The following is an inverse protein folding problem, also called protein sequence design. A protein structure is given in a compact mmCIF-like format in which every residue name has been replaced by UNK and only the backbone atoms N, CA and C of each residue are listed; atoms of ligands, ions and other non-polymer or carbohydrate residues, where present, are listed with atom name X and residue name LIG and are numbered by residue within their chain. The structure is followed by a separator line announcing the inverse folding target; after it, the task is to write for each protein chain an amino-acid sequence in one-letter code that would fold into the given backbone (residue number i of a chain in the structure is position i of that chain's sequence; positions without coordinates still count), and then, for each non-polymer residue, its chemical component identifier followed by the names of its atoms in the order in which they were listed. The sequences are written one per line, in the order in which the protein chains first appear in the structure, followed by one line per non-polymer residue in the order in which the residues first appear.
data_IF_320669620669
#
_entry.id   IF_320669620669
#
_cell.length_a   1.000
_cell.length_b   1.000
_cell.length_c   1.000
_cell.angle_alpha   90.00
_cell.angle_beta   90.00
_cell.angle_gamma   90.00
#
_symmetry.space_group_name_H-M   'P 1'
#
loop_
_entity.id
_entity.type
_entity.pdbx_description
1 polymer ?
#
# COMPACT_ATOMS: atom_id res chain seq x y z
N UNK A 1 -13.20 5.20 -12.60
CA UNK A 1 -13.36 5.49 -13.80
C UNK A 1 -13.34 6.38 -14.81
N UNK A 2 -13.93 7.44 -14.69
CA UNK A 2 -13.83 8.45 -15.02
C UNK A 2 -13.20 9.32 -14.84
N UNK A 3 -12.35 9.65 -13.71
CA UNK A 3 -10.93 10.59 -13.80
C UNK A 3 -10.33 9.55 -14.31
N UNK A 4 -10.58 8.35 -14.07
CA UNK A 4 -9.09 7.24 -14.71
C UNK A 4 -9.13 8.16 -16.48
N UNK A 5 -10.53 7.84 -16.81
CA UNK A 5 -10.25 9.04 -18.08
C UNK A 5 -9.84 9.78 -18.17
N UNK A 6 -9.73 11.20 -17.50
CA UNK A 6 -9.56 12.63 -17.68
C UNK A 6 -7.63 12.44 -17.16
N UNK A 7 -6.93 11.67 -16.13
CA UNK A 7 -6.01 11.61 -15.85
C UNK A 7 -5.29 10.59 -16.62
N UNK A 8 -5.64 10.02 -17.41
CA UNK A 8 -4.93 8.68 -18.55
C UNK A 8 -3.58 9.04 -18.95
N UNK A 9 -3.55 10.11 -19.29
CA UNK A 9 -2.35 10.96 -20.27
C UNK A 9 -1.20 11.84 -18.72
N UNK A 10 -2.05 11.99 -17.79
CA UNK A 10 -0.92 13.20 -16.96
C UNK A 10 -0.67 12.70 -15.92
N UNK A 11 -1.46 11.62 -15.24
CA UNK A 11 -0.77 10.81 -13.94
C UNK A 11 -0.26 9.43 -14.52
N UNK A 12 1.02 9.03 -14.62
CA UNK A 12 1.64 8.15 -14.64
C UNK A 12 0.82 6.92 -13.51
N UNK A 13 1.44 8.08 -12.25
CA UNK A 13 0.76 7.23 -10.92
C UNK A 13 -0.90 6.42 -10.86
N UNK A 14 -1.64 6.95 -11.32
CA UNK A 14 -3.21 6.55 -11.57
C UNK A 14 -3.08 5.16 -12.52
N UNK A 15 -2.47 5.02 -14.09
CA UNK A 15 -2.54 4.20 -14.50
C UNK A 15 -1.06 2.70 -13.69
N UNK A 16 -0.43 2.35 -13.05
CA UNK A 16 -0.26 2.29 -12.66
C UNK A 16 -1.26 1.36 -11.13
N UNK A 17 -1.80 2.21 -11.04
CA UNK A 17 -2.91 2.21 -9.42
C UNK A 17 -4.14 1.27 -10.19
N UNK A 18 -4.61 0.91 -11.42
CA UNK A 18 -5.02 0.12 -11.95
C UNK A 18 -4.93 -0.85 -11.22
N UNK A 19 -4.19 -1.87 -11.63
CA UNK A 19 -3.41 -2.85 -11.60
C UNK A 19 -4.02 -3.41 -9.84
N UNK A 20 -3.34 -2.35 -9.02
CA UNK A 20 -3.34 -2.61 -7.70
C UNK A 20 -4.80 -2.45 -7.31
N UNK A 21 -5.86 -1.54 -7.45
CA UNK A 21 -6.92 -1.25 -7.74
C UNK A 21 -8.04 -2.69 -8.38
N UNK A 22 -7.58 -3.26 -9.53
CA UNK A 22 -8.34 -4.10 -9.99
C UNK A 22 -8.17 -5.64 -8.97
N UNK A 23 -6.45 -5.75 -8.49
CA UNK A 23 -6.46 -7.02 -7.06
C UNK A 23 -7.45 -6.89 -6.46
N UNK A 24 -7.69 -5.65 -5.67
CA UNK A 24 -8.70 -4.97 -4.15
C UNK A 24 -10.28 -5.30 -5.12
N UNK A 25 -10.45 -5.09 -6.04
CA UNK A 25 -12.17 -5.28 -6.33
C UNK A 25 -12.22 -6.52 -6.79
N UNK A 26 -10.90 -8.07 -7.37
CA UNK A 26 -11.15 -9.02 -7.75
C UNK A 26 -11.44 -9.93 -5.90
N UNK A 27 -10.43 -8.94 -5.18
CA UNK A 27 -10.85 -9.75 -3.44
C UNK A 27 -12.35 -9.21 -3.25
N UNK A 28 -12.95 -8.52 -3.15
CA UNK A 28 -14.01 -8.20 -2.74
C UNK A 28 -15.27 -8.55 -3.30
N UNK A 29 -15.31 -8.50 -4.68
CA UNK A 29 -15.86 -8.92 -5.75
C UNK A 29 -15.43 -9.63 -6.88
N UNK A 30 -15.48 -11.02 -6.26
CA UNK A 30 -14.40 -11.75 -7.30
C UNK A 30 -15.15 -12.23 -9.01
N UNK A 31 -16.57 -12.24 -8.86
CA UNK A 31 -16.88 -12.27 -10.59
C UNK A 31 -16.21 -10.96 -11.15
N UNK A 32 -16.71 -9.89 -10.68
CA UNK A 32 -16.49 -8.43 -11.37
C UNK A 32 -14.98 -8.30 -11.67
N UNK A 33 -13.82 -8.78 -10.34
CA UNK A 33 -12.70 -9.29 -10.73
C UNK A 33 -12.12 -9.85 -11.47
N UNK A 34 -13.03 -11.30 -11.99
CA UNK A 34 -12.31 -12.05 -12.97
C UNK A 34 -12.74 -11.55 -14.70
N UNK A 35 -14.09 -10.88 -14.84
CA UNK A 35 -14.35 -10.07 -15.93
C UNK A 35 -13.09 -8.95 -16.52
N UNK A 36 -12.59 -8.50 -15.35
CA UNK A 36 -11.81 -6.99 -15.52
C UNK A 36 -10.40 -7.69 -16.27
N UNK A 37 -9.76 -9.20 -15.27
CA UNK A 37 -8.86 -9.84 -15.84
C UNK A 37 -8.80 -10.56 -17.03
N UNK A 38 -10.14 -10.86 -17.35
CA UNK A 38 -10.51 -11.30 -18.59
C UNK A 38 -10.10 -10.10 -19.68
N UNK A 39 -10.92 -9.08 -19.41
CA UNK A 39 -10.34 -7.50 -20.43
C UNK A 39 -8.97 -7.53 -20.40
N UNK A 40 -8.18 -7.23 -19.55
CA UNK A 40 -6.86 -7.20 -19.42
C UNK A 40 -6.05 -8.75 -20.07
N UNK A 41 -6.56 -9.96 -20.17
CA UNK A 41 -6.20 -11.29 -21.02
C UNK A 41 -6.17 -10.52 -22.45
N UNK A 42 -7.58 -9.72 -22.72
CA UNK A 42 -8.19 -9.96 -24.01
C UNK A 42 -7.13 -8.43 -24.73
N UNK A 43 -6.54 -7.54 -24.04
CA UNK A 43 -5.99 -6.51 -24.30
C UNK A 43 -4.65 -7.10 -24.58
N UNK A 44 -3.68 -7.89 -23.80
CA UNK A 44 -2.42 -8.25 -23.66
C UNK A 44 -2.75 -9.04 -25.13
N UNK A 45 -3.16 -10.37 -25.32
CA UNK A 45 -3.61 -10.64 -26.55
C UNK A 45 -3.27 -9.29 -27.99
N UNK A 46 -4.49 -8.58 -27.80
CA UNK A 46 -4.82 -7.28 -29.08
C UNK A 46 -3.19 -6.88 -29.08
N UNK A 47 -2.11 -6.51 -28.16
CA UNK A 47 -1.30 -5.97 -28.32
C UNK A 47 0.27 -6.31 -28.58
N UNK A 48 -0.17 -7.72 -28.54
CA UNK A 48 1.04 -8.46 -28.91
C UNK A 48 0.67 -9.00 -30.26
N UNK A 49 -0.39 -9.15 -30.92
CA UNK A 49 -1.41 -9.40 -32.29
C UNK A 49 -0.48 -7.59 -33.09
N UNK A 50 -0.69 -6.52 -32.47
CA UNK A 50 -0.53 -4.89 -32.43
C UNK A 50 1.26 -5.18 -32.83
N UNK A 51 1.75 -5.79 -31.86
CA UNK A 51 3.05 -5.85 -32.14
C UNK A 51 3.98 -6.97 -33.15
N UNK A 52 3.13 -7.89 -33.09
CA UNK A 52 3.74 -8.83 -34.54
C UNK A 52 3.34 -7.90 -36.08
N UNK A 53 2.22 -7.64 -35.90
CA UNK A 53 1.63 -7.18 -37.12
C UNK A 53 2.50 -5.34 -37.32
N UNK A 54 3.37 -5.00 -36.48
CA UNK A 54 4.59 -3.83 -36.31
C UNK A 54 2.92 -2.49 -36.54
N UNK A 55 1.47 -2.71 -36.15
CA UNK A 55 0.64 -1.89 -36.08
C UNK A 55 1.06 -0.87 -34.65
N UNK A 56 2.55 -1.36 -33.90
CA UNK A 56 2.26 -0.50 -32.52
C UNK A 56 3.72 -0.44 -32.34
N UNK A 57 4.92 0.65 -32.28
CA UNK A 57 5.94 0.22 -31.99
C UNK A 57 6.11 0.59 -30.42
N UNK A 58 5.37 0.79 -29.31
CA UNK A 58 5.47 1.24 -28.19
C UNK A 58 5.75 0.02 -27.38
N UNK A 59 6.09 -1.28 -27.34
CA UNK A 59 6.16 -2.45 -26.95
C UNK A 59 7.56 -2.86 -27.10
N UNK A 60 8.05 -2.41 -28.16
CA UNK A 60 9.73 -2.21 -28.84
C UNK A 60 10.35 -1.46 -27.83
N UNK A 61 9.75 -0.61 -27.43
CA UNK A 61 10.98 0.62 -26.81
C UNK A 61 12.09 0.15 -25.44
N UNK A 62 12.04 -0.59 -24.91
CA UNK A 62 12.26 -1.25 -23.97
C UNK A 62 12.26 -2.78 -23.76
N UNK A 63 13.28 -3.61 -23.85
CA UNK A 63 13.40 -4.98 -23.25
C UNK A 63 12.43 -5.16 -21.95
N UNK A 64 12.73 -4.16 -20.52
CA UNK A 64 11.95 -4.86 -19.47
C UNK A 64 10.45 -4.10 -19.54
N UNK A 65 10.20 -2.96 -20.77
CA UNK A 65 8.57 -2.49 -20.69
C UNK A 65 7.67 -4.01 -21.32
N UNK A 66 8.33 -4.47 -22.10
CA UNK A 66 8.14 -6.13 -23.03
C UNK A 66 8.21 -6.90 -21.58
N UNK A 67 8.98 -7.32 -21.18
CA UNK A 67 8.89 -8.34 -20.34
C UNK A 67 7.46 -7.53 -18.60
N UNK A 68 7.62 -6.46 -18.70
CA UNK A 68 6.41 -5.91 -18.05
C UNK A 68 5.18 -6.27 -18.25
N UNK A 69 4.45 -5.90 -19.62
CA UNK A 69 3.90 -6.13 -20.38
C UNK A 69 3.64 -8.00 -20.27
N UNK A 70 4.02 -8.52 -20.27
CA UNK A 70 3.97 -10.10 -20.65
C UNK A 70 4.06 -10.98 -18.86
N UNK A 71 4.62 -10.02 -17.98
CA UNK A 71 3.96 -10.64 -16.41
C UNK A 71 3.23 -10.11 -16.18
N UNK A 72 2.54 -8.76 -15.92
CA UNK A 72 1.01 -8.53 -16.42
C UNK A 72 0.21 -9.25 -16.78
N UNK A 73 0.23 -9.56 -18.29
CA UNK A 73 -0.48 -10.00 -18.94
C UNK A 73 -0.57 -11.46 -18.72
N UNK A 74 0.28 -12.19 -18.40
CA UNK A 74 0.31 -13.51 -17.61
C UNK A 74 -0.43 -13.44 -16.73
N UNK A 75 0.19 -12.94 -15.54
CA UNK A 75 -0.24 -12.58 -14.52
C UNK A 75 -1.62 -12.45 -14.75
N UNK A 76 -2.63 -11.93 -15.11
CA UNK A 76 -4.43 -11.44 -15.42
C UNK A 76 -4.93 -12.77 -15.95
N UNK A 77 -3.91 -13.41 -17.00
CA UNK A 77 -5.04 -14.87 -17.59
C UNK A 77 -4.63 -15.69 -16.40
N UNK A 78 -3.63 -15.60 -15.28
CA UNK A 78 -3.11 -16.81 -14.45
C UNK A 78 -4.65 -16.53 -13.33
N UNK A 79 -5.16 -15.15 -13.16
CA UNK A 79 -6.07 -14.57 -11.97
C UNK A 79 -7.18 -14.62 -12.70
N UNK A 80 -7.81 -14.55 -14.17
CA UNK A 80 -8.84 -14.71 -14.51
C UNK A 80 -8.98 -16.34 -14.91
N UNK A 81 -8.34 -17.08 -14.67
CA UNK A 81 -8.87 -18.73 -14.80
C UNK A 81 -8.87 -19.21 -13.37
N UNK A 82 -7.79 -18.79 -12.20
CA UNK A 82 -7.78 -19.03 -11.34
C UNK A 82 -9.39 -18.31 -10.56
N UNK A 83 -9.76 -17.56 -10.78
CA UNK A 83 -11.42 -16.28 -10.03
C UNK A 83 -12.52 -17.37 -11.60
N UNK A 84 -11.94 -17.59 -12.75
CA UNK A 84 -13.23 -18.59 -13.13
C UNK A 84 -13.50 -20.16 -12.63
N UNK A 85 -12.82 -20.78 -12.26
CA UNK A 85 -12.69 -21.79 -11.45
C UNK A 85 -13.39 -21.76 -10.21
N UNK A 86 -13.18 -20.72 -9.12
CA UNK A 86 -13.87 -20.21 -8.20
C UNK A 86 -15.34 -20.07 -8.00
N UNK A 87 -15.38 -19.18 -9.12
CA UNK A 87 -16.84 -18.09 -9.79
C UNK A 87 -17.71 -19.87 -10.52
N UNK A 88 -17.40 -20.76 -11.24
CA UNK A 88 -17.77 -21.49 -12.20
C UNK A 88 -18.55 -20.59 -13.26
N UNK A 89 -17.60 -19.79 -13.93
CA UNK A 89 -18.26 -18.92 -14.97
C UNK A 89 -17.37 -17.96 -15.25
N UNK A 90 -17.58 -17.54 -16.46
CA UNK A 90 -16.67 -16.54 -17.07
C UNK A 90 -17.99 -15.44 -17.93
N UNK A 91 -17.72 -14.17 -17.68
CA UNK A 91 -17.87 -13.60 -18.71
C UNK A 91 -19.36 -12.50 -18.08
N UNK A 92 -19.84 -12.71 -16.59
CA UNK A 92 -21.38 -12.49 -16.03
C UNK A 92 -21.44 -11.27 -16.03
N UNK A 93 -20.36 -10.44 -16.15
CA UNK A 93 -20.05 -8.86 -15.38
C UNK A 93 -19.93 -7.80 -16.48
N UNK A 94 -20.17 -8.75 -18.05
CA UNK A 94 -19.69 -7.74 -19.07
C UNK A 94 -20.33 -6.40 -19.08
N UNK A 95 -21.54 -6.62 -18.64
CA UNK A 95 -22.66 -5.40 -18.56
C UNK A 95 -21.44 -4.31 -17.75
N UNK A 96 -21.18 -4.25 -16.84
CA UNK A 96 -20.40 -3.26 -15.66
C UNK A 96 -19.05 -3.26 -16.27
N UNK A 97 -18.53 -3.94 -16.97
CA UNK A 97 -16.97 -4.07 -17.72
C UNK A 97 -17.27 -2.69 -18.72
N UNK A 98 -18.26 -2.47 -19.83
CA UNK A 98 -18.93 -2.02 -20.65
C UNK A 98 -19.07 -0.76 -20.21
N UNK A 99 -19.72 -0.91 -18.47
CA UNK A 99 -20.15 0.71 -18.39
C UNK A 99 -19.04 1.51 -17.64
N UNK A 100 -18.05 0.46 -17.25
CA UNK A 100 -16.49 1.12 -16.56
C UNK A 100 -15.99 1.85 -18.25
N UNK A 101 -15.95 1.32 -18.94
CA UNK A 101 -15.20 1.44 -19.82
C UNK A 101 -15.92 2.89 -21.43
N UNK A 102 -17.54 2.90 -20.94
CA UNK A 102 -17.94 4.00 -21.05
C UNK A 102 -17.79 5.14 -19.91
N UNK A 103 -17.86 4.93 -19.38
CA UNK A 103 -17.58 6.18 -18.13
C UNK A 103 -15.84 6.83 -18.35
N UNK A 104 -15.26 5.87 -18.26
CA UNK A 104 -13.56 5.95 -18.85
C UNK A 104 -13.21 6.50 -20.00
N UNK A 105 -14.21 6.36 -20.90
CA UNK A 105 -14.11 6.97 -22.76
C UNK A 105 -14.79 8.59 -22.59
N UNK A 106 -15.89 8.47 -21.63
CA UNK A 106 -16.39 10.18 -21.39
C UNK A 106 -15.38 10.70 -20.50
N UNK A 107 -14.92 10.21 -19.58
CA UNK A 107 -13.44 11.48 -19.08
C UNK A 107 -12.78 11.61 -20.36
N UNK A 108 -11.90 10.31 -20.74
CA UNK A 108 -10.86 10.80 -22.11
C UNK A 108 -11.61 11.69 -22.72
N UNK A 109 -13.01 12.20 -23.14
CA UNK A 109 -13.38 12.89 -23.86
C UNK A 109 -13.22 14.26 -23.79
N UNK A 110 -12.55 14.58 -22.38
CA UNK A 110 -12.05 16.09 -22.35
C UNK A 110 -10.76 16.46 -23.23
N UNK A 111 -10.21 15.25 -23.62
CA UNK A 111 -8.68 15.76 -24.25
C UNK A 111 -9.14 15.95 -25.33
N UNK A 112 -10.79 15.88 -26.22
CA UNK A 112 -11.06 17.11 -27.17
C UNK A 112 -11.50 18.62 -27.04
N UNK A 113 -10.95 18.29 -25.48
CA UNK A 113 -10.23 20.28 -25.52
C UNK A 113 -8.86 20.48 -26.04
N UNK A 114 -8.03 20.02 -26.01
CA UNK A 114 -7.03 20.21 -26.72
C UNK A 114 -6.95 20.78 -28.19
N UNK A 115 -7.74 20.00 -29.25
CA UNK A 115 -7.45 20.59 -30.45
C UNK A 115 -8.31 21.98 -30.55
N UNK A 116 -9.57 21.85 -30.19
CA UNK A 116 -10.53 22.97 -29.77
C UNK A 116 -9.94 24.28 -28.99
N UNK A 117 -9.50 24.37 -28.05
CA UNK A 117 -8.60 25.58 -27.56
C UNK A 117 -7.50 25.62 -28.46
N UNK A 118 -6.78 24.67 -29.01
CA UNK A 118 -5.74 24.49 -30.02
C UNK A 118 -5.45 25.54 -31.34
N UNK A 119 -7.17 25.73 -31.78
CA UNK A 119 -7.32 26.52 -32.87
C UNK A 119 -7.59 28.13 -32.71
N UNK A 120 -7.75 28.38 -31.37
CA UNK A 120 -7.70 30.15 -30.86
C UNK A 120 -6.48 30.46 -30.68
N UNK A 121 -5.05 29.55 -30.43
CA UNK A 121 -3.91 30.00 -30.21
C UNK A 121 -2.68 30.11 -31.11
N UNK A 122 -1.85 30.59 -31.31
CA UNK A 122 -0.26 30.06 -32.12
C UNK A 122 -0.42 28.87 -32.37
N UNK A 123 0.66 28.33 -33.30
CA UNK A 123 1.37 27.17 -33.78
C UNK A 123 2.22 26.51 -32.53
N UNK A 124 2.52 27.52 -31.50
CA UNK A 124 3.73 27.02 -30.44
C UNK A 124 3.28 26.56 -29.40
N UNK A 125 2.48 25.13 -29.46
CA UNK A 125 1.61 24.67 -28.57
C UNK A 125 2.63 23.21 -28.56
N UNK A 126 2.60 22.50 -27.42
CA UNK A 126 3.36 21.21 -27.25
C UNK A 126 2.48 20.26 -28.23
N UNK A 127 3.12 19.33 -28.79
CA UNK A 127 2.37 18.51 -29.80
C UNK A 127 1.49 19.09 -30.73
N UNK A 128 1.18 20.53 -30.94
CA UNK A 128 0.71 21.00 -31.81
C UNK A 128 -1.29 20.33 -32.03
N UNK A 129 -1.84 20.35 -30.83
CA UNK A 129 -2.62 19.60 -30.98
C UNK A 129 -4.40 19.06 -31.81
N UNK A 130 -4.40 20.02 -32.62
CA UNK A 130 -5.52 20.79 -33.39
C UNK A 130 -4.93 19.95 -34.91
N UNK A 131 -4.05 19.56 -35.04
CA UNK A 131 -3.45 18.37 -36.31
C UNK A 131 -3.87 16.74 -35.35
N UNK A 132 -4.47 16.04 -36.40
CA UNK A 132 -4.32 14.55 -35.84
C UNK A 132 -3.17 13.95 -35.45
N UNK A 133 -2.02 14.45 -36.22
CA UNK A 133 -0.55 13.42 -35.78
C UNK A 133 -0.47 14.50 -34.41
N UNK A 134 -0.80 15.42 -33.95
CA UNK A 134 -0.44 16.48 -32.86
C UNK A 134 -1.05 16.38 -31.42
N UNK A 135 -2.53 15.84 -31.98
CA UNK A 135 -3.36 15.31 -31.04
C UNK A 135 -2.96 13.87 -30.29
N UNK A 136 -2.45 13.02 -31.05
CA UNK A 136 -2.08 11.80 -30.98
C UNK A 136 -0.69 11.66 -30.63
N UNK A 137 0.14 12.93 -30.80
CA UNK A 137 1.65 12.61 -29.90
C UNK A 137 1.13 13.64 -28.89
N UNK A 138 0.17 14.48 -28.58
CA UNK A 138 0.17 14.78 -27.19
C UNK A 138 -0.44 13.54 -26.56
N UNK A 139 -1.79 12.98 -26.50
CA UNK A 139 -2.33 11.74 -25.72
C UNK A 139 -0.93 10.96 -25.63
N UNK A 140 -0.32 10.33 -26.66
CA UNK A 140 0.39 9.21 -26.24
C UNK A 140 2.06 10.12 -25.55
N UNK A 141 1.97 11.12 -24.79
CA UNK A 141 2.97 11.69 -24.04
C UNK A 141 4.89 11.56 -24.81
N UNK A 142 4.36 12.07 -26.26
CA UNK A 142 5.60 12.03 -27.35
C UNK A 142 6.61 13.40 -26.71
N UNK A 143 5.76 14.20 -26.09
CA UNK A 143 6.75 15.00 -25.44
C UNK A 143 7.19 15.29 -24.19
N UNK A 144 7.41 14.06 -23.49
CA UNK A 144 7.98 13.30 -22.73
C UNK A 144 9.07 12.23 -22.76
N UNK A 145 9.71 11.97 -22.28
CA UNK A 145 11.06 10.98 -22.31
C UNK A 145 10.09 9.53 -22.32
N UNK A 146 10.45 9.33 -23.02
CA UNK A 146 9.46 7.27 -23.34
C UNK A 146 10.52 7.02 -21.70
N UNK A 147 9.42 5.61 -21.46
CA UNK A 147 9.55 5.32 -20.20
C UNK A 147 10.62 3.66 -20.77
N UNK A 148 12.00 4.21 -19.81
CA UNK A 148 13.28 3.34 -19.87
C UNK A 148 13.02 2.62 -18.41
N UNK A 149 12.24 1.82 -18.26
CA UNK A 149 12.34 1.06 -17.34
C UNK A 149 13.22 0.56 -16.63
N UNK A 150 13.82 0.19 -15.62
CA UNK A 150 14.99 0.10 -14.96
C UNK A 150 15.15 -1.78 -14.88
N UNK A 151 16.34 -2.06 -15.28
CA UNK A 151 16.44 -3.77 -15.31
C UNK A 151 16.60 -4.04 -13.88
N UNK A 152 15.59 -4.57 -13.65
CA UNK A 152 15.29 -5.27 -12.25
C UNK A 152 16.37 -6.94 -12.39
N UNK A 153 16.38 -7.36 -13.89
CA UNK A 153 16.57 -8.95 -13.86
C UNK A 153 18.44 -8.84 -13.97
N UNK A 154 18.88 -8.02 -14.48
CA UNK A 154 20.26 -7.79 -15.30
C UNK A 154 20.70 -7.02 -14.08
N UNK A 155 20.56 -5.78 -13.06
CA UNK A 155 21.01 -5.48 -12.51
C UNK A 155 19.87 -5.35 -11.32
N UNK A 156 20.36 -6.08 -10.30
CA UNK A 156 19.17 -6.33 -8.97
C UNK A 156 19.74 -4.57 -8.12
N UNK A 157 21.11 -4.85 -8.12
CA UNK A 157 21.87 -3.39 -7.32
C UNK A 157 21.14 -2.44 -7.41
N UNK A 158 20.72 -1.69 -8.88
CA UNK A 158 20.25 -0.66 -8.91
C UNK A 158 18.98 -0.38 -8.77
N UNK A 159 18.25 -1.21 -8.87
CA UNK A 159 16.74 -1.40 -7.97
C UNK A 159 16.83 -1.82 -6.71
N UNK A 160 17.73 -2.03 -5.93
CA UNK A 160 17.83 -2.22 -4.79
C UNK A 160 17.80 -0.65 -3.79
N UNK A 161 18.87 0.13 -5.20
CA UNK A 161 19.26 1.58 -4.35
C UNK A 161 18.23 2.10 -5.21
N UNK A 162 17.24 1.94 -5.93
CA UNK A 162 15.81 3.00 -6.13
C UNK A 162 14.99 2.69 -4.62
N UNK A 163 14.70 1.34 -4.60
CA UNK A 163 14.30 0.83 -2.95
C UNK A 163 14.64 1.45 -2.03
N UNK A 164 15.73 1.69 -1.95
CA UNK A 164 16.34 2.55 -0.43
C UNK A 164 16.26 3.86 -1.08
N UNK A 165 15.94 4.11 -1.93
CA UNK A 165 15.95 5.80 -2.12
C UNK A 165 14.00 5.82 -1.72
N UNK A 166 13.32 5.26 -2.49
CA UNK A 166 11.94 5.32 -2.10
C UNK A 166 11.51 5.00 -0.71
N UNK A 167 12.59 4.33 0.22
CA UNK A 167 12.53 4.31 1.72
C UNK A 167 12.71 5.73 2.37
N UNK A 168 14.04 6.17 1.70
CA UNK A 168 14.78 7.41 2.51
C UNK A 168 13.52 8.32 2.51
N UNK A 169 12.89 8.91 1.35
CA UNK A 169 12.11 9.38 1.20
C UNK A 169 10.67 9.66 2.14
N UNK A 170 10.04 8.10 2.04
CA UNK A 170 9.13 8.18 3.14
C UNK A 170 9.61 8.71 4.62
N UNK A 171 11.15 8.28 5.30
CA UNK A 171 11.35 8.43 6.65
C UNK A 171 12.13 9.80 6.23
N UNK A 172 11.95 10.40 5.02
CA UNK A 172 12.33 12.08 5.67
C UNK A 172 10.59 12.54 5.68
N UNK A 173 9.72 12.17 4.93
CA UNK A 173 8.67 12.87 5.53
C UNK A 173 7.53 12.56 6.88
N UNK A 174 7.98 10.67 7.20
CA UNK A 174 6.90 10.60 8.27
C UNK A 174 7.94 10.01 9.62
N UNK A 175 9.34 9.75 9.25
CA UNK A 175 10.39 9.56 10.30
C UNK A 175 10.44 7.98 10.36
N UNK A 176 11.39 7.26 11.10
CA UNK A 176 10.96 5.56 11.36
C UNK A 176 10.34 5.00 12.07
N UNK A 177 10.17 5.84 12.83
CA UNK A 177 9.35 5.27 14.22
C UNK A 177 7.83 5.42 13.93
N UNK A 178 7.33 5.82 12.98
CA UNK A 178 5.93 6.39 12.16
C UNK A 178 6.07 4.82 10.91
N UNK A 179 7.63 4.53 10.28
CA UNK A 179 7.53 3.78 9.10
C UNK A 179 7.03 2.42 10.29
N UNK A 180 7.60 1.92 10.80
CA UNK A 180 7.84 0.84 11.80
C UNK A 180 6.04 0.89 12.14
N UNK A 181 5.50 1.83 12.75
CA UNK A 181 3.82 1.73 13.46
C UNK A 181 3.65 1.53 11.94
N UNK A 182 3.54 1.96 11.08
CA UNK A 182 2.74 1.70 9.59
C UNK A 182 2.91 0.27 9.19
N UNK A 183 3.93 -0.66 9.80
CA UNK A 183 3.87 -1.94 9.79
C UNK A 183 2.89 -3.05 10.69
N UNK A 184 2.12 -2.18 11.99
CA UNK A 184 1.41 -2.39 12.92
C UNK A 184 0.31 -3.04 12.48
N UNK A 185 -0.39 -2.59 11.33
CA UNK A 185 -1.88 -3.38 10.97
C UNK A 185 -1.52 -4.76 10.78
N UNK A 186 -0.13 -4.84 9.65
CA UNK A 186 0.04 -6.23 8.97
C UNK A 186 0.26 -7.71 9.81
N UNK A 187 0.84 -6.77 11.02
CA UNK A 187 0.60 -7.86 12.80
C UNK A 187 -0.46 -8.49 13.02
N UNK A 188 -1.29 -7.60 12.52
CA UNK A 188 -3.16 -8.14 13.16
C UNK A 188 -3.76 -8.83 12.17
N UNK A 189 -2.88 -9.18 11.07
CA UNK A 189 -3.73 -9.64 9.53
C UNK A 189 -4.46 -10.81 9.88
N UNK A 190 -4.08 -11.37 11.05
CA UNK A 190 -4.38 -12.71 10.95
C UNK A 190 -5.85 -13.21 11.93
N UNK A 191 -5.38 -11.97 12.97
CA UNK A 191 -6.93 -11.42 14.00
C UNK A 191 -7.91 -10.84 13.51
N UNK A 192 -7.93 -9.92 12.61
CA UNK A 192 -8.76 -9.13 11.83
C UNK A 192 -9.75 -10.03 10.60
N UNK A 193 -11.38 -9.15 10.94
CA UNK A 193 -11.97 -9.74 10.38
C UNK A 193 -11.79 -9.69 8.46
N UNK A 194 -12.67 -10.68 7.56
CA UNK A 194 -12.78 -10.84 6.12
C UNK A 194 -12.32 -9.47 5.73
N UNK A 195 -13.85 -8.66 6.23
CA UNK A 195 -14.06 -6.93 5.18
C UNK A 195 -12.48 -6.53 5.35
N UNK A 196 -11.58 -6.35 6.59
CA UNK A 196 -10.53 -5.79 7.20
C UNK A 196 -9.43 -6.49 6.24
N UNK A 197 -9.20 -7.61 6.44
CA UNK A 197 -8.53 -8.36 5.40
C UNK A 197 -8.52 -7.81 3.94
N UNK A 198 -9.51 -7.59 3.31
CA UNK A 198 -9.87 -7.35 2.09
C UNK A 198 -9.51 -6.11 1.88
N UNK A 199 -9.94 -5.10 2.87
CA UNK A 199 -8.71 -3.59 2.37
C UNK A 199 -7.80 -3.79 2.72
N UNK A 200 -6.97 -4.06 3.85
CA UNK A 200 -5.34 -4.16 4.24
C UNK A 200 -4.87 -4.66 3.06
N UNK A 201 -5.03 -5.79 2.27
CA UNK A 201 -4.82 -6.23 1.31
C UNK A 201 -4.75 -5.11 -0.31
N UNK A 202 -6.18 -4.87 -0.38
CA UNK A 202 -6.25 -3.51 -1.35
C UNK A 202 -5.61 -2.89 -1.19
N UNK A 203 -4.94 -1.67 -0.12
CA UNK A 203 -4.00 -1.52 0.30
C UNK A 203 -2.17 -1.16 0.32
N UNK A 204 -2.14 -2.39 0.57
CA UNK A 204 -0.79 -3.23 -0.11
C UNK A 204 -0.72 -3.78 -1.14
N UNK A 205 -1.56 -3.71 -1.85
CA UNK A 205 -1.31 -4.15 -3.59
C UNK A 205 -1.13 -2.67 -4.69
N UNK A 206 -2.13 -1.83 -3.70
CA UNK A 206 -2.26 -0.07 -4.96
C UNK A 206 -0.88 0.09 -4.77
N UNK A 207 -0.53 -0.29 -3.00
CA UNK A 207 1.32 0.23 -2.39
C UNK A 207 2.53 -0.37 -3.60
N UNK A 208 2.12 -1.56 -3.68
CA UNK A 208 3.04 -2.03 -4.67
C UNK A 208 3.08 -1.85 -5.93
N UNK A 209 2.09 -1.79 -6.34
CA UNK A 209 1.74 -0.59 -7.79
C UNK A 209 2.44 0.32 -7.61
N UNK A 210 2.00 1.92 -6.87
CA UNK A 210 3.10 3.24 -7.03
C UNK A 210 3.18 3.47 -6.39
N UNK A 211 4.32 2.65 -6.02
CA UNK A 211 5.71 2.50 -4.99
C UNK A 211 6.64 1.58 -6.14
N UNK A 212 6.46 0.39 -5.91
CA UNK A 212 7.05 -0.52 -6.85
C UNK A 212 7.27 -0.65 -8.04
N UNK A 213 5.96 -0.75 -8.57
CA UNK A 213 6.22 -0.78 -10.32
C UNK A 213 6.03 0.40 -11.11
N UNK A 214 5.75 1.32 -10.48
CA UNK A 214 5.72 2.87 -11.06
C UNK A 214 7.71 3.20 -10.57
N UNK A 215 7.96 2.69 -9.25
CA UNK A 215 9.96 3.03 -9.25
C UNK A 215 10.28 2.18 -10.42
N UNK A 216 10.13 0.95 -10.88
CA UNK A 216 10.47 0.54 -11.92
C UNK A 216 10.21 1.42 -13.41
N UNK A 217 9.13 1.64 -13.30
CA UNK A 217 8.70 2.12 -14.71
C UNK A 217 9.14 3.53 -15.07
N UNK A 218 9.83 4.39 -13.83
CA UNK A 218 10.01 5.64 -13.97
C UNK A 218 11.76 5.77 -13.75
N UNK A 219 12.36 4.54 -13.13
CA UNK A 219 13.60 4.47 -13.31
C UNK A 219 14.43 5.42 -12.73
N UNK A 220 14.19 6.12 -11.95
CA UNK A 220 14.62 7.78 -11.25
C UNK A 220 15.83 7.13 -10.89
N UNK A 221 17.10 8.21 -11.49
CA UNK A 221 18.65 8.36 -11.04
C UNK A 221 18.92 8.78 -9.66
N UNK A 222 20.24 8.38 -9.19
CA UNK A 222 20.35 8.85 -7.82
C UNK A 222 20.98 9.89 -7.58
N UNK A 223 20.69 11.12 -9.05
CA UNK A 223 21.19 12.30 -8.96
C UNK A 223 20.31 12.85 -8.26
N UNK A 224 20.84 14.61 -7.35
CA UNK A 224 19.78 14.89 -6.35
C UNK A 224 18.87 15.74 -6.88
N UNK A 225 18.79 15.95 -8.24
CA UNK A 225 17.99 16.93 -8.93
C UNK A 225 17.18 16.06 -9.53
N UNK A 226 16.97 15.12 -10.06
CA UNK A 226 16.59 13.72 -10.62
C UNK A 226 16.11 13.19 -9.43
N UNK A 227 16.53 12.90 -8.25
CA UNK A 227 15.88 12.57 -7.47
C UNK A 227 14.27 13.72 -6.74
N UNK A 228 14.62 14.67 -6.59
CA UNK A 228 14.05 15.61 -6.04
C UNK A 228 12.62 16.27 -7.11
N UNK A 229 13.13 16.16 -7.93
CA UNK A 229 11.97 15.54 -9.21
C UNK A 229 10.99 14.49 -9.15
N UNK A 230 12.27 13.50 -9.10
CA UNK A 230 10.96 11.68 -9.47
C UNK A 230 10.41 11.74 -7.52
N UNK A 231 10.58 12.35 -6.51
CA UNK A 231 9.70 12.63 -5.38
C UNK A 231 8.76 12.67 -5.62
N UNK A 232 8.14 13.71 -6.61
CA UNK A 232 6.43 14.17 -6.19
C UNK A 232 5.51 13.40 -6.73
N UNK A 233 5.91 12.30 -7.70
CA UNK A 233 5.51 11.39 -8.61
C UNK A 233 5.26 10.08 -7.26
N UNK A 234 6.04 9.78 -6.41
CA UNK A 234 5.70 9.23 -5.33
C UNK A 234 5.24 9.65 -4.30
N UNK A 235 4.42 10.79 -4.38
CA UNK A 235 3.60 11.27 -2.87
C UNK A 235 2.30 10.70 -2.53
N UNK A 236 1.75 10.13 -3.70
CA UNK A 236 0.76 9.17 -3.62
C UNK A 236 0.87 7.76 -3.04
N UNK A 237 2.13 7.41 -3.22
CA UNK A 237 2.40 6.32 -1.83
C UNK A 237 2.41 6.64 -0.90
N UNK A 238 3.09 7.57 -0.32
CA UNK A 238 3.76 7.97 0.94
C UNK A 238 1.96 8.43 1.28
N UNK A 239 0.72 8.63 1.36
CA UNK A 239 -0.44 8.61 1.51
C UNK A 239 -0.77 7.64 2.01
N UNK A 240 -0.98 6.34 1.27
CA UNK A 240 -0.91 5.00 1.53
C UNK A 240 -0.18 4.69 2.12
N UNK A 241 1.09 4.96 2.74
CA UNK A 241 1.87 4.62 4.44
C UNK A 241 1.03 5.61 5.44
N UNK A 242 0.64 6.89 4.98
CA UNK A 242 0.00 8.00 6.05
C UNK A 242 -1.35 7.28 6.90
N UNK A 243 -2.05 6.37 5.58
CA UNK A 243 -3.31 5.68 5.85
C UNK A 243 -2.66 4.56 7.39
N UNK A 244 -1.98 3.97 6.52
CA UNK A 244 -1.29 2.57 7.08
C UNK A 244 -0.48 3.03 8.77
N UNK A 245 -0.35 4.27 8.88
CA UNK A 245 0.57 4.76 10.09
C UNK A 245 -0.56 5.27 11.16
N UNK A 246 -2.24 5.52 10.77
CA UNK A 246 -3.51 6.05 11.38
C UNK A 246 -3.81 4.88 11.86
N UNK A 247 -3.80 3.38 11.31
CA UNK A 247 -4.19 2.45 11.67
C UNK A 247 -2.99 1.72 12.62
N UNK A 248 -1.93 1.88 12.38
CA UNK A 248 -1.17 0.90 12.81
C UNK A 248 -1.17 1.72 14.64
N UNK A 249 -1.38 3.24 14.78
CA UNK A 249 -1.48 3.66 16.23
C UNK A 249 -2.71 3.77 16.52
N UNK A 250 -3.99 3.30 15.61
CA UNK A 250 -5.35 2.85 16.22
C UNK A 250 -5.35 1.48 16.75
N UNK A 251 -4.76 0.69 16.21
CA UNK A 251 -4.71 -0.57 16.73
C UNK A 251 -3.75 -0.81 17.56
N UNK A 252 -2.72 -0.36 17.90
CA UNK A 252 -1.74 -0.43 18.90
C UNK A 252 -2.31 0.46 20.21
N UNK A 253 -2.90 1.36 19.96
CA UNK A 253 -3.73 2.02 21.16
C UNK A 253 -4.90 1.65 21.51
N UNK A 254 -5.69 0.68 20.70
CA UNK A 254 -6.44 -0.36 21.23
C UNK A 254 -6.04 -1.76 21.62
N UNK A 255 -4.84 -2.17 21.49
CA UNK A 255 -4.50 -3.09 21.70
C UNK A 255 -4.01 -2.82 23.41
N UNK A 256 -3.28 -1.79 23.54
CA UNK A 256 -2.49 -1.36 24.48
C UNK A 256 -3.64 -0.92 25.81
N UNK A 257 -5.06 -0.67 25.29
CA UNK A 257 -6.23 -0.38 26.06
C UNK A 257 -6.63 -1.51 26.66
N UNK A 258 -7.04 -2.50 25.91
CA UNK A 258 -7.28 -3.83 26.29
C UNK A 258 -6.53 -4.71 26.86
N UNK A 259 -5.31 -4.58 27.22
CA UNK A 259 -4.35 -5.86 27.33
C UNK A 259 -3.72 -4.92 28.62
N UNK A 260 -4.25 -3.50 28.97
CA UNK A 260 -3.54 -2.41 30.13
C UNK A 260 -2.99 -3.53 31.13
N UNK A 261 -3.00 -4.22 32.57
CA UNK A 261 -2.40 -5.00 33.24
C UNK A 261 -1.37 -5.49 32.53
N UNK A 262 -1.80 -6.55 31.78
CA UNK A 262 -0.03 -6.85 31.11
C UNK A 262 0.60 -6.40 30.16
N UNK A 263 0.60 -4.82 29.71
CA UNK A 263 1.18 -3.85 28.77
C UNK A 263 1.66 -2.74 29.36
N UNK A 264 0.97 -2.21 30.74
CA UNK A 264 1.71 -1.27 31.13
C UNK A 264 3.52 -1.44 31.57
N UNK A 265 4.08 -2.43 32.08
CA UNK A 265 5.18 -2.10 32.44
C UNK A 265 5.91 -2.33 31.18
N UNK A 266 5.79 -3.28 29.98
CA UNK A 266 6.80 -3.17 28.76
C UNK A 266 5.88 -2.00 27.70
N UNK A 267 4.91 -1.22 27.64
CA UNK A 267 5.05 -0.15 27.33
C UNK A 267 5.67 1.13 27.65
N UNK A 268 5.92 1.13 29.21
CA UNK A 268 6.71 2.03 29.85
C UNK A 268 8.10 1.58 29.66
N UNK A 269 8.78 0.40 29.61
CA UNK A 269 10.15 0.45 29.06
C UNK A 269 10.08 0.24 27.39
N UNK A 270 9.23 0.20 26.45
CA UNK A 270 8.97 0.59 25.34
C UNK A 270 9.15 2.28 24.93
N UNK A 271 8.67 2.77 25.55
CA UNK A 271 8.47 4.44 25.44
C UNK A 271 9.73 4.92 26.06
N UNK A 272 10.32 4.03 27.34
CA UNK A 272 11.77 4.65 27.19
C UNK A 272 12.93 4.35 26.45
N UNK A 273 12.36 3.42 25.68
CA UNK A 273 13.17 2.93 24.31
C UNK A 273 13.41 3.86 23.42
N UNK A 274 11.82 4.01 23.00
CA UNK A 274 11.88 4.69 22.06
C UNK A 274 12.05 6.50 22.39
N UNK A 275 12.31 6.91 23.37
CA UNK A 275 12.97 8.27 23.93
C UNK A 275 14.43 8.33 23.26
N UNK A 276 14.83 7.51 22.96
CA UNK A 276 16.60 7.44 21.94
C UNK A 276 16.39 7.90 20.67
N UNK A 277 15.25 6.90 20.08
CA UNK A 277 15.36 7.27 18.50
C UNK A 277 14.53 9.14 18.65
N UNK A 278 13.59 9.19 18.93
CA UNK A 278 12.49 10.57 19.17
C UNK A 278 14.00 11.65 19.49
N UNK A 279 14.99 11.52 20.36
CA UNK A 279 16.00 12.80 20.34
C UNK A 279 16.89 12.89 19.31
N UNK A 280 17.24 11.85 18.89
CA UNK A 280 18.17 11.41 17.75
C UNK A 280 17.21 12.05 16.37
N UNK A 281 16.16 11.81 16.40
CA UNK A 281 15.22 12.53 15.23
C UNK A 281 15.07 13.92 15.69
N UNK A 282 14.65 14.51 16.99
CA UNK A 282 14.44 15.90 17.18
C UNK A 282 16.08 16.62 16.77
N UNK A 283 17.25 15.97 16.81
CA UNK A 283 18.47 16.43 17.25
C UNK A 283 18.73 16.77 15.51
N UNK A 284 18.33 15.67 14.60
CA UNK A 284 18.52 16.07 13.38
C UNK A 284 17.70 17.07 12.74
N UNK A 285 16.08 17.12 12.89
CA UNK A 285 15.60 17.92 12.68
C UNK A 285 15.92 19.47 13.29
N UNK A 286 16.45 19.51 13.62
CA UNK A 286 17.03 20.88 14.68
C UNK A 286 17.99 21.63 13.63
N UNK A 287 19.27 20.34 13.67
CA UNK A 287 19.68 20.45 12.91
C UNK A 287 20.00 20.77 11.38
N UNK A 288 18.75 20.35 10.76
CA UNK A 288 18.52 20.38 9.57
C UNK A 288 17.95 22.33 9.29
N UNK A 289 17.28 22.39 9.92
CA UNK A 289 16.38 23.56 10.10
C UNK A 289 17.21 24.77 10.48
N UNK A 290 18.36 24.73 11.30
CA UNK A 290 18.97 25.95 11.95
C UNK A 290 20.22 26.04 11.19
N UNK A 291 20.69 24.97 10.75
CA UNK A 291 22.50 24.76 10.69
C UNK A 291 22.46 23.84 9.26
N UNK A 292 21.41 23.68 8.39
CA UNK A 292 21.70 23.67 7.27
C UNK A 292 22.57 22.36 6.85
N UNK A 293 22.11 21.41 8.01
CA UNK A 293 22.78 19.52 8.16
C UNK A 293 23.94 19.23 8.38
N UNK A 294 24.83 20.23 9.15
CA UNK A 294 26.05 19.99 9.54
C UNK A 294 25.69 19.37 10.68
N UNK A 295 26.08 18.09 10.81
CA UNK A 295 26.79 17.67 11.87
C UNK A 295 25.74 16.14 11.97
N UNK A 296 25.07 15.92 10.61
CA UNK A 296 23.93 15.03 10.61
C UNK A 296 24.41 13.53 11.00
N UNK A 297 23.53 12.91 12.25
CA UNK A 297 24.22 11.12 12.20
C UNK A 297 23.69 10.73 10.68
N UNK A 298 24.84 9.69 10.20
CA UNK A 298 24.34 9.15 9.00
C UNK A 298 22.93 7.98 9.21
N UNK A 299 22.34 7.83 8.28
CA UNK A 299 21.23 7.01 8.64
C UNK A 299 21.79 5.67 8.93
N UNK A 300 22.87 5.17 8.12
CA UNK A 300 23.65 3.74 8.74
C UNK A 300 23.30 3.69 10.09
N UNK A 301 24.16 4.69 10.80
CA UNK A 301 24.18 4.59 12.43
C UNK A 301 22.93 4.54 12.80
N UNK A 302 21.64 5.59 12.60
CA UNK A 302 20.58 5.43 13.17
C UNK A 302 20.30 4.41 12.49
N UNK A 303 20.07 3.42 11.73
CA UNK A 303 19.32 2.14 11.39
C UNK A 303 19.96 1.27 12.10
N UNK A 304 21.56 1.33 12.48
CA UNK A 304 22.23 0.42 13.05
C UNK A 304 21.96 0.72 14.75
N UNK A 305 21.47 1.55 15.18
CA UNK A 305 20.65 1.89 16.65
C UNK A 305 19.36 1.01 16.95
N UNK A 306 18.76 1.46 15.89
CA UNK A 306 17.50 1.27 15.82
C UNK A 306 17.16 -0.85 15.66
N UNK A 307 18.23 -1.44 15.05
CA UNK A 307 18.67 -2.70 14.88
C UNK A 307 18.97 -3.35 16.03
N UNK A 308 20.17 -2.56 16.90
CA UNK A 308 20.48 -3.14 17.93
C UNK A 308 19.38 -2.86 19.46
N UNK A 309 18.68 -2.03 19.44
CA UNK A 309 17.80 -1.40 20.44
C UNK A 309 16.45 -2.90 20.02
N UNK A 310 16.27 -3.08 18.74
CA UNK A 310 15.31 -4.21 18.39
C UNK A 310 16.07 -5.92 18.55
N UNK A 311 17.36 -5.85 18.80
CA UNK A 311 18.01 -6.59 18.76
C UNK A 311 17.97 -7.37 20.26
N UNK A 312 18.12 -6.16 21.08
CA UNK A 312 17.99 -6.38 22.52
C UNK A 312 16.98 -6.33 22.83
N UNK A 313 15.82 -6.09 22.17
CA UNK A 313 14.34 -6.24 23.06
C UNK A 313 14.27 -7.47 22.53
N UNK A 314 14.46 -8.21 21.53
CA UNK A 314 13.87 -9.33 20.97
C UNK A 314 14.95 -10.53 21.94
N UNK A 315 16.18 -10.48 22.33
CA UNK A 315 16.96 -10.83 22.97
C UNK A 315 16.45 -11.04 24.58
N UNK A 316 16.14 -9.78 25.31
CA UNK A 316 15.46 -9.53 26.24
C UNK A 316 14.28 -10.78 26.76
N UNK A 317 13.37 -10.30 25.50
CA UNK A 317 12.34 -11.22 25.63
C UNK A 317 12.43 -12.92 25.94
N UNK A 318 13.57 -13.27 25.06
CA UNK A 318 13.83 -14.70 24.47
C UNK A 318 14.49 -15.42 25.96
N UNK A 319 15.36 -14.19 26.70
CA UNK A 319 16.03 -14.28 27.80
C UNK A 319 14.64 -14.63 29.06
N UNK A 320 14.08 -13.50 28.92
CA UNK A 320 12.73 -13.93 29.99
C UNK A 320 11.82 -15.15 29.99
N UNK A 321 11.56 -15.72 28.95
CA UNK A 321 10.87 -16.80 28.16
C UNK A 321 11.51 -18.26 28.88
N UNK A 322 13.21 -18.05 28.89
CA UNK A 322 13.76 -19.43 29.59
C UNK A 322 14.02 -19.34 30.56
N UNK A 323 13.78 -18.05 30.95
CA UNK A 323 13.86 -17.77 32.76
C UNK A 323 12.20 -18.64 33.84
N UNK A 324 11.44 -17.57 32.49
CA UNK A 324 9.54 -18.17 33.30
C UNK A 324 9.57 -19.37 32.79
N UNK A 325 10.42 -20.66 31.93
CA UNK A 325 10.28 -21.80 31.52
C UNK A 325 11.01 -22.81 32.71
N UNK A 326 12.16 -22.16 33.00
CA UNK A 326 12.51 -22.94 34.19
C UNK A 326 11.83 -22.44 35.64
N UNK A 327 11.68 -21.86 36.01
CA UNK A 327 10.43 -21.67 37.18
C UNK A 327 9.37 -22.40 36.60
N UNK A 328 8.84 -22.85 35.68
CA UNK A 328 7.65 -23.02 35.76
C UNK A 328 7.96 -24.73 35.56
N UNK A 329 9.45 -25.39 35.23
CA UNK A 329 9.56 -26.87 35.59
C UNK A 329 10.55 -26.72 36.96
N UNK A 330 10.72 -25.79 37.63
CA UNK A 330 11.15 -25.77 38.88
C UNK A 330 10.43 -26.17 40.41
N UNK A 331 9.13 -25.67 39.92
CA UNK A 331 7.79 -25.25 40.54
C UNK A 331 6.94 -27.04 40.28
N UNK A 332 7.51 -27.31 38.83
CA UNK A 332 6.78 -29.31 39.11
C UNK A 332 7.71 -29.58 39.52
N UNK A 333 9.18 -29.96 39.65
CA UNK A 333 9.87 -30.32 40.44
C UNK A 333 10.25 -30.60 41.91
N UNK A 334 9.41 -30.07 42.69
CA UNK A 334 9.50 -29.82 43.87
C UNK A 334 8.08 -31.32 44.54
N UNK A 335 8.71 -32.18 45.47
CA UNK A 335 7.22 -33.28 46.12
C UNK A 335 6.57 -32.28 46.56
N UNK A 336 5.14 -31.97 46.43
CA UNK A 336 4.44 -31.52 47.49
C UNK A 336 4.46 -32.18 49.13
N UNK A 337 4.90 -31.21 49.58
CA UNK A 337 4.30 -31.18 51.44
C UNK A 337 3.38 -30.45 51.43
N UNK A 338 1.87 -31.36 52.12
CA UNK A 338 0.75 -31.31 52.60
C UNK A 338 0.61 -29.37 52.99
N UNK A 339 -0.58 -28.88 52.58
CA UNK A 339 -1.36 -28.60 53.85
C UNK A 339 -2.72 -27.70 52.67
N UNK A 340 -3.94 -28.68 53.37
CA UNK A 340 -5.29 -28.16 52.61
C UNK A 340 -5.67 -26.83 53.69
N UNK A 341 -5.99 -25.48 52.79
CA UNK A 341 -6.91 -24.88 53.09
C UNK A 341 -7.64 -23.77 51.98
N UNK A 342 -8.85 -23.77 51.81
CA UNK A 342 -9.46 -23.15 51.11
C UNK A 342 -10.22 -23.57 49.76
N UNK A 343 -11.09 -24.08 49.38
CA UNK A 343 -12.07 -24.37 48.36
C UNK A 343 -12.96 -22.94 48.25
N UNK A 344 -12.68 -22.35 47.60
CA UNK A 344 -13.91 -20.99 47.36
C UNK A 344 -13.43 -20.96 45.96
N UNK A 345 -15.23 -21.55 45.96
CA UNK A 345 -16.04 -21.55 44.21
C UNK A 345 -15.34 -20.67 43.09
N UNK A 346 -15.68 -21.65 41.74
CA UNK A 346 -16.50 -20.94 40.46
C UNK A 346 -17.46 -20.01 40.54
N UNK A 347 -16.79 -18.93 39.63
CA UNK A 347 -18.02 -18.11 39.52
C UNK A 347 -17.79 -17.32 37.58
N UNK A 348 -18.42 -18.28 37.15
CA UNK A 348 -18.12 -17.00 35.54
C UNK A 348 -18.85 -16.24 36.14
N UNK A 349 -18.49 -15.35 35.69
CA UNK A 349 -19.23 -13.60 34.81
C UNK A 349 -19.31 -13.48 33.95
N UNK A 350 -20.84 -13.62 33.15
CA UNK A 350 -21.04 -13.02 32.08
C UNK A 350 -21.80 -12.00 32.91
N UNK A 351 -21.88 -10.65 31.84
CA UNK A 351 -21.69 -9.40 31.77
C UNK A 351 -21.14 -8.90 31.29
N UNK A 352 -21.21 -7.50 30.62
CA UNK A 352 -22.40 -7.44 29.20
C UNK A 352 -23.02 -5.76 29.57
N UNK A 353 -22.83 -4.64 29.50
CA UNK A 353 -22.98 -3.58 29.56
C UNK A 353 -21.25 -2.74 29.74
N UNK A 354 -21.19 -1.85 29.58
CA UNK A 354 -22.07 -0.54 28.26
C UNK A 354 -21.01 -0.06 27.21
N UNK A 355 -21.36 0.32 26.48
CA UNK A 355 -21.21 0.79 25.01
C UNK A 355 -21.09 2.24 25.47
N UNK A 356 -20.27 3.30 25.63
CA UNK A 356 -20.17 4.82 24.60
C UNK A 356 -20.28 5.09 23.52
N UNK A 357 -21.26 4.91 22.81
CA UNK A 357 -21.77 4.94 20.91
C UNK A 357 -21.13 6.19 20.66
N UNK A 358 -20.13 6.10 19.68
CA UNK A 358 -20.00 6.95 18.36
C UNK A 358 -20.19 5.83 17.73
N UNK A 359 -21.31 6.17 17.05
CA UNK A 359 -22.07 5.68 15.71
C UNK A 359 -22.81 6.80 14.85
N UNK A 360 -21.60 7.05 14.05
CA UNK A 360 -21.89 7.57 12.42
C UNK A 360 -22.05 6.40 11.43
N UNK A 361 -23.11 6.37 11.18
CA UNK A 361 -23.94 6.13 9.84
C UNK A 361 -25.35 5.35 10.08
N UNK A 362 -25.89 6.31 9.22
CA UNK A 362 -27.69 5.99 9.34
C UNK A 362 -27.63 4.52 8.68
N UNK A 363 -29.04 4.71 8.30
CA UNK A 363 -30.10 3.63 7.59
C UNK A 363 -30.06 2.50 7.10
N UNK A 364 -30.91 1.62 8.36
CA UNK A 364 -32.39 0.98 8.01
C UNK A 364 -32.01 -0.36 8.71
N UNK A 365 -33.25 -0.38 9.84
CA UNK A 365 -34.48 -1.51 9.60
C UNK A 365 -35.60 -1.31 10.34
N UNK A 366 -36.40 -1.52 9.66
CA UNK A 366 -38.04 -1.27 10.92
C UNK A 366 -37.88 -2.18 11.98
N UNK A 367 -38.28 -1.95 13.28
CA UNK A 367 -39.59 -2.12 13.60
C UNK A 367 -40.46 -3.07 13.44
N UNK A 368 -40.32 -3.80 15.21
CA UNK A 368 -41.71 -4.70 15.17
C UNK A 368 -41.43 -4.45 16.85
N UNK A 369 -43.11 -4.36 17.34
CA UNK A 369 -43.26 -4.04 18.82
C UNK A 369 -43.21 -5.11 19.79
N UNK A 370 -43.55 -3.92 20.59
CA UNK A 370 -43.85 -4.63 22.13
C UNK A 370 -42.92 -4.41 23.22
N UNK A 371 -43.42 -3.70 24.37
CA UNK A 371 -44.57 -4.00 25.41
C UNK A 371 -44.30 -4.09 26.59
N UNK A 372 -44.44 -3.48 27.86
CA UNK A 372 -44.81 -3.99 29.08
C UNK A 372 -44.13 -2.80 29.97
N UNK A 373 -44.99 -1.82 30.37
CA UNK A 373 -44.79 -1.57 31.69
C UNK A 373 -44.14 -2.57 32.62
N UNK A 374 -43.63 -1.78 33.85
CA UNK A 374 -44.15 -0.96 34.90
C UNK A 374 -42.73 0.02 35.63
#
# INVERSE_FOLDING_TARGET
MFFFGICATIHQTLLVAAMGIEVAVAYVEPKLGRDLFLSNSLVYLLGLIGKATQFTTMLNTAPMLLTLYHLVGVGSIVACFSLAVQTKSLGTEWKAGMVMGLVWLAGAAFYFYEPIAGMTVPPMQWGYPRTVEGFFHALSRGQYEKANPSDVFNNPGHFLLQVGMLISDIVHEYNWVCLFIALAPLLFYSKMQKRERSWLLALVAVYFCIGGLLLILMNPSPDKQSADLSRVFFTSSHALIAIMIGYGFALTAAYIATHYQRSRTVGVMLGLVALVPALVAFYNGVSDTFYGGLGFVPYQFVLLLFALLAGALVLTALAARTIFRFSDAAEKGLPSSSSKAGQARTGGFCSCWLWGHWCWWGSRWKLFSAGATV
#
